data_IF_446141065771
#
_entry.id   IF_446141065771
#
_cell.length_a   1.000
_cell.length_b   1.000
_cell.length_c   1.000
_cell.angle_alpha   90.00
_cell.angle_beta   90.00
_cell.angle_gamma   90.00
#
_symmetry.space_group_name_H-M   'P 1'
#
loop_
_entity.id
_entity.type
_entity.pdbx_description
1 polymer ?
#
# COMPACT_ATOMS: atom_id res chain seq x y z
N UNK A 1 1.30 -17.21 8.62
CA UNK A 1 0.86 -15.99 8.30
C UNK A 1 1.49 -14.71 8.68
N UNK A 2 2.64 -14.50 8.78
CA UNK A 2 3.18 -13.46 9.96
C UNK A 2 2.04 -12.33 9.19
N UNK A 3 1.57 -11.72 10.68
CA UNK A 3 1.12 -10.63 10.53
C UNK A 3 1.89 -9.20 9.61
N UNK A 4 1.41 -8.38 8.76
CA UNK A 4 1.86 -7.06 8.41
C UNK A 4 2.52 -5.92 9.56
N UNK A 5 2.48 -6.60 10.52
CA UNK A 5 3.06 -5.62 11.72
C UNK A 5 4.43 -5.49 12.31
N UNK A 6 5.16 -5.73 11.18
CA UNK A 6 6.38 -5.92 11.25
C UNK A 6 7.03 -4.36 10.52
N UNK A 7 6.48 -3.71 10.08
CA UNK A 7 6.78 -2.36 8.99
C UNK A 7 6.55 -1.31 10.29
N UNK A 8 5.68 -1.55 10.53
CA UNK A 8 4.66 -0.49 11.70
C UNK A 8 5.78 0.29 12.49
N UNK A 9 5.96 -0.90 13.55
CA UNK A 9 6.82 -0.05 14.73
C UNK A 9 8.42 0.29 14.46
N UNK A 10 8.77 -0.70 13.06
CA UNK A 10 10.53 0.70 12.24
C UNK A 10 9.93 1.93 12.07
N UNK A 11 8.60 2.47 11.22
CA UNK A 11 9.21 3.45 10.73
C UNK A 11 8.78 4.63 11.99
N UNK A 12 7.62 4.02 12.96
CA UNK A 12 7.58 4.71 14.55
C UNK A 12 8.78 4.91 15.73
N UNK A 13 9.60 4.00 15.58
CA UNK A 13 11.45 4.04 16.54
C UNK A 13 12.04 4.94 15.48
N UNK A 14 12.37 4.33 13.99
CA UNK A 14 12.88 5.90 13.34
C UNK A 14 12.56 7.07 13.35
N UNK A 15 11.35 7.73 13.59
CA UNK A 15 10.68 8.98 13.43
C UNK A 15 10.99 9.48 14.63
N UNK A 16 11.05 9.11 16.08
CA UNK A 16 11.18 9.58 17.58
C UNK A 16 12.99 9.31 18.10
N UNK A 17 13.84 8.14 17.55
CA UNK A 17 15.03 8.24 18.01
C UNK A 17 15.47 9.28 17.45
N UNK A 18 15.18 9.85 16.02
CA UNK A 18 16.05 10.42 15.63
C UNK A 18 15.47 12.43 15.80
N UNK A 19 14.02 12.42 16.58
CA UNK A 19 13.29 13.98 16.75
C UNK A 19 13.80 14.10 18.01
N UNK A 20 14.22 13.10 19.00
CA UNK A 20 14.47 13.97 20.08
C UNK A 20 16.11 14.22 20.83
N UNK A 21 16.52 14.07 19.65
CA UNK A 21 17.68 14.67 18.78
C UNK A 21 18.08 15.88 17.91
N UNK A 22 17.33 16.04 17.18
CA UNK A 22 17.04 17.31 16.47
C UNK A 22 16.10 18.35 16.34
N UNK A 23 15.46 18.21 17.72
CA UNK A 23 14.38 19.73 17.70
C UNK A 23 15.49 20.87 19.06
N UNK A 24 16.76 20.67 18.19
CA UNK A 24 17.52 21.74 19.69
C UNK A 24 18.71 22.19 19.20
N UNK A 25 18.96 22.35 17.31
CA UNK A 25 19.67 23.10 16.59
C UNK A 25 19.20 23.33 15.42
N UNK A 26 18.90 24.49 15.36
CA UNK A 26 18.70 25.18 13.98
C UNK A 26 19.49 27.24 14.28
N UNK A 27 19.65 27.14 13.38
CA UNK A 27 20.19 29.13 13.12
C UNK A 27 21.45 29.66 14.58
N UNK A 28 22.36 29.49 14.17
CA UNK A 28 23.58 30.51 13.72
C UNK A 28 24.67 30.41 12.99
N UNK A 29 25.36 31.02 11.85
CA UNK A 29 26.74 31.14 11.59
C UNK A 29 27.07 30.20 10.31
N UNK A 30 26.61 30.37 9.25
CA UNK A 30 28.08 30.13 7.84
C UNK A 30 28.35 32.09 8.04
N UNK A 31 30.25 32.06 8.20
CA UNK A 31 30.90 32.74 7.61
C UNK A 31 32.48 32.70 7.70
N UNK A 32 33.22 31.99 6.98
CA UNK A 32 34.81 32.06 7.03
C UNK A 32 35.42 32.29 7.63
N UNK A 33 36.49 31.56 7.77
CA UNK A 33 37.82 31.51 8.46
C UNK A 33 38.72 32.52 7.72
N UNK A 34 39.86 32.76 8.46
CA UNK A 34 40.96 31.99 9.39
C UNK A 34 41.60 33.57 10.29
N UNK A 35 42.01 32.55 11.36
CA UNK A 35 43.33 33.26 11.77
C UNK A 35 43.59 34.77 12.76
N UNK A 36 43.84 34.71 14.33
CA UNK A 36 45.10 34.83 14.83
C UNK A 36 44.65 34.76 16.47
N UNK A 37 45.60 34.12 17.42
CA UNK A 37 45.77 33.71 18.84
C UNK A 37 45.53 35.60 19.29
N UNK A 38 44.51 35.33 20.74
CA UNK A 38 45.12 36.01 22.05
C UNK A 38 44.41 34.90 22.98
N UNK A 39 45.15 34.38 24.04
CA UNK A 39 44.64 34.32 25.12
C UNK A 39 43.40 35.02 25.59
N UNK A 40 42.09 34.95 26.33
CA UNK A 40 41.87 35.47 27.31
C UNK A 40 40.73 34.63 28.05
N UNK A 41 40.95 34.41 29.56
CA UNK A 41 39.80 34.23 30.74
C UNK A 41 38.78 33.99 30.34
N UNK A 42 37.69 33.86 29.74
CA UNK A 42 36.40 34.16 29.76
C UNK A 42 35.72 32.79 30.23
N UNK A 43 35.14 33.08 31.78
CA UNK A 43 34.20 32.35 32.11
C UNK A 43 33.35 31.87 31.74
N UNK A 44 33.32 30.15 31.27
CA UNK A 44 32.48 29.23 30.40
C UNK A 44 31.18 29.78 31.63
N UNK A 45 30.31 30.65 31.37
CA UNK A 45 28.60 30.40 31.73
C UNK A 45 28.42 29.11 31.08
N UNK A 46 27.84 28.09 32.15
CA UNK A 46 27.19 26.83 30.94
C UNK A 46 25.77 27.28 30.62
N UNK A 47 25.57 27.30 28.96
CA UNK A 47 24.85 27.13 27.84
C UNK A 47 23.42 26.94 29.03
N UNK A 48 22.00 27.60 28.82
CA UNK A 48 21.06 26.79 29.93
C UNK A 48 20.84 25.61 28.45
N UNK A 49 20.99 24.49 29.04
CA UNK A 49 20.29 23.17 28.76
C UNK A 49 18.78 23.35 29.11
N UNK A 50 17.78 24.01 27.74
CA UNK A 50 16.57 24.26 27.65
C UNK A 50 15.89 23.13 28.77
N UNK A 51 15.82 23.34 29.87
CA UNK A 51 14.43 22.30 30.85
C UNK A 51 13.18 22.94 29.92
N UNK A 52 12.43 21.95 28.75
CA UNK A 52 11.46 21.87 28.71
C UNK A 52 10.25 22.17 29.78
N UNK A 53 9.44 22.72 29.86
CA UNK A 53 8.31 22.56 31.19
C UNK A 53 7.58 21.51 31.04
N UNK A 54 7.24 21.52 31.97
CA UNK A 54 6.37 20.04 32.37
C UNK A 54 4.98 20.30 31.60
N UNK A 55 4.72 21.71 31.21
CA UNK A 55 3.51 21.90 30.58
C UNK A 55 3.78 21.69 29.33
N UNK A 56 5.22 22.30 28.84
CA UNK A 56 5.55 22.40 27.18
C UNK A 56 5.60 20.78 26.12
N UNK A 57 6.15 20.02 27.84
CA UNK A 57 5.88 18.39 27.92
C UNK A 57 4.71 17.66 27.16
N UNK A 58 3.49 18.06 28.39
CA UNK A 58 2.56 17.62 28.03
C UNK A 58 1.99 18.29 26.80
N UNK A 59 1.78 19.22 26.01
CA UNK A 59 1.21 19.51 24.96
C UNK A 59 2.70 18.66 23.76
N UNK A 60 3.55 18.59 23.72
CA UNK A 60 3.76 17.77 22.98
C UNK A 60 3.66 16.55 23.04
N UNK A 61 3.59 15.38 23.89
CA UNK A 61 3.21 14.55 24.06
C UNK A 61 1.66 14.30 23.55
N UNK A 62 0.58 15.64 23.74
CA UNK A 62 -0.60 15.44 22.92
C UNK A 62 -0.49 15.56 21.65
N UNK A 63 0.05 16.15 20.83
CA UNK A 63 0.71 16.39 19.65
C UNK A 63 1.12 15.16 18.59
N UNK A 64 1.93 14.50 19.72
CA UNK A 64 2.60 13.70 19.26
C UNK A 64 1.46 12.59 19.35
N UNK A 65 0.59 12.14 20.29
CA UNK A 65 -0.32 11.35 20.51
C UNK A 65 -1.50 11.54 19.06
N UNK A 66 -1.54 12.31 18.84
CA UNK A 66 -2.55 12.84 17.35
C UNK A 66 -2.29 12.68 16.24
N UNK A 67 -0.81 13.13 16.13
CA UNK A 67 -0.41 12.62 14.82
C UNK A 67 -0.11 11.29 14.64
N UNK A 68 -0.01 10.27 15.34
CA UNK A 68 0.55 8.85 15.57
C UNK A 68 -0.76 8.20 15.17
N UNK A 69 -2.14 8.73 16.10
CA UNK A 69 -3.74 8.16 16.21
C UNK A 69 -3.70 8.61 14.56
N UNK A 70 -3.80 9.44 14.45
CA UNK A 70 -3.71 9.93 12.88
C UNK A 70 -3.62 8.72 11.54
N UNK A 71 -2.28 8.46 11.95
CA UNK A 71 -1.25 8.09 10.72
C UNK A 71 -2.13 6.09 11.54
N UNK A 72 -1.51 5.69 12.64
CA UNK A 72 -2.43 4.61 12.52
C UNK A 72 -3.49 4.28 12.31
N UNK A 73 -4.82 5.42 12.47
CA UNK A 73 -6.21 4.99 11.81
C UNK A 73 -6.20 5.10 10.58
N UNK A 74 -5.20 5.19 9.43
CA UNK A 74 -5.59 5.66 7.97
C UNK A 74 -4.87 4.03 7.31
N UNK A 75 -3.35 3.95 8.36
CA UNK A 75 -2.90 2.64 8.30
C UNK A 75 -3.75 1.66 8.24
N UNK A 76 -4.08 1.63 9.51
CA UNK A 76 -5.17 -0.08 9.51
C UNK A 76 -6.50 0.15 8.60
N UNK A 77 -6.85 1.31 8.21
CA UNK A 77 -7.66 1.33 7.21
C UNK A 77 -7.39 0.74 5.63
N UNK A 78 -6.24 1.28 5.83
CA UNK A 78 -5.54 1.18 3.98
C UNK A 78 -5.21 -1.20 4.32
N UNK A 79 -4.64 -1.47 5.36
CA UNK A 79 -4.32 -2.83 5.75
C UNK A 79 -5.59 -3.51 5.88
N UNK A 80 -6.77 -3.20 6.24
CA UNK A 80 -7.92 -3.94 6.12
C UNK A 80 -8.49 -3.93 4.69
N UNK A 81 -8.42 -3.22 3.84
CA UNK A 81 -8.74 -3.03 2.68
C UNK A 81 -7.98 -4.00 2.16
N UNK A 82 -6.80 -3.52 1.60
CA UNK A 82 -5.68 -4.71 1.02
C UNK A 82 -5.95 -5.99 1.72
N UNK A 83 -6.20 -6.05 2.55
CA UNK A 83 -6.59 -7.95 2.83
C UNK A 83 -7.63 -8.57 2.66
N UNK A 84 -9.07 -7.89 2.37
CA UNK A 84 -9.95 -7.92 1.44
C UNK A 84 -9.67 -7.90 0.13
N UNK A 85 -8.90 -6.70 -0.35
CA UNK A 85 -8.36 -7.09 -1.99
C UNK A 85 -7.90 -8.49 -2.20
N UNK A 86 -6.81 -9.02 -1.03
CA UNK A 86 -5.73 -10.26 -1.52
C UNK A 86 -6.84 -10.93 -1.47
N UNK A 87 -7.55 -11.31 -0.50
CA UNK A 87 -8.53 -12.32 -0.39
C UNK A 87 -9.56 -12.69 -1.67
N UNK A 88 -10.16 -11.17 -1.99
CA UNK A 88 -10.57 -11.42 -3.34
C UNK A 88 -10.13 -11.52 -4.48
N UNK A 89 -8.62 -11.37 -4.85
CA UNK A 89 -7.93 -12.04 -5.92
C UNK A 89 -7.30 -13.26 -5.61
N UNK A 90 -6.95 -14.34 -4.64
CA UNK A 90 -6.73 -15.29 -4.21
C UNK A 90 -7.80 -16.42 -4.42
N UNK A 91 -9.30 -15.35 -4.24
CA UNK A 91 -10.51 -16.15 -4.77
C UNK A 91 -10.40 -16.43 -6.04
N UNK A 92 -10.23 -15.58 -6.83
CA UNK A 92 -10.49 -15.47 -8.63
C UNK A 92 -9.11 -16.22 -9.16
N UNK A 93 -8.15 -16.42 -8.53
CA UNK A 93 -6.66 -17.37 -8.76
C UNK A 93 -6.87 -18.54 -8.51
N UNK A 94 -8.26 -19.03 -7.85
CA UNK A 94 -7.83 -20.71 -7.67
C UNK A 94 -8.07 -21.51 -9.37
N UNK A 95 -6.98 -22.37 -9.90
CA UNK A 95 -7.23 -23.06 -11.25
C UNK A 95 -8.76 -23.05 -11.65
N UNK A 96 -10.02 -23.34 -11.16
CA UNK A 96 -11.03 -24.15 -11.38
C UNK A 96 -11.81 -22.71 -11.83
N UNK A 97 -11.78 -21.60 -10.94
CA UNK A 97 -11.61 -20.10 -12.09
C UNK A 97 -11.27 -19.78 -13.08
N UNK A 98 -10.18 -20.45 -13.68
CA UNK A 98 -9.45 -20.25 -14.90
C UNK A 98 -10.25 -21.50 -16.31
N UNK A 99 -10.59 -21.70 -15.72
CA UNK A 99 -11.06 -23.13 -16.37
C UNK A 99 -12.81 -23.29 -16.51
N UNK A 100 -12.89 -23.20 -18.32
CA UNK A 100 -14.18 -23.44 -18.56
C UNK A 100 -14.75 -24.56 -18.41
N UNK A 101 -14.25 -25.95 -18.19
CA UNK A 101 -14.96 -26.62 -17.51
C UNK A 101 -15.54 -26.66 -16.01
N UNK A 102 -14.88 -25.71 -15.29
CA UNK A 102 -15.78 -25.63 -14.09
C UNK A 102 -17.32 -25.07 -13.78
N UNK A 103 -17.52 -24.47 -15.03
CA UNK A 103 -18.65 -23.69 -15.15
C UNK A 103 -20.05 -24.57 -15.24
N UNK A 104 -20.98 -24.76 -15.08
CA UNK A 104 -22.22 -25.84 -15.29
C UNK A 104 -23.03 -24.63 -16.09
N UNK A 105 -23.23 -23.27 -16.81
CA UNK A 105 -23.84 -22.89 -17.04
C UNK A 105 -23.22 -21.55 -17.97
N UNK A 106 -23.95 -20.99 -19.02
CA UNK A 106 -23.27 -19.72 -19.17
C UNK A 106 -23.74 -18.50 -18.46
N UNK A 107 -24.89 -18.58 -17.44
CA UNK A 107 -25.29 -17.79 -16.62
C UNK A 107 -24.44 -18.00 -15.08
N UNK A 108 -23.66 -18.95 -14.87
CA UNK A 108 -22.33 -18.74 -14.18
C UNK A 108 -21.53 -17.65 -14.27
N UNK A 109 -21.28 -17.60 -15.41
CA UNK A 109 -19.98 -16.31 -16.26
C UNK A 109 -20.61 -15.06 -15.92
N UNK A 110 -21.61 -14.59 -15.31
CA UNK A 110 -22.67 -13.61 -14.83
C UNK A 110 -22.43 -13.60 -13.56
N UNK A 111 -22.49 -14.01 -12.99
CA UNK A 111 -21.81 -14.27 -11.18
C UNK A 111 -20.27 -14.60 -11.51
N UNK A 112 -19.65 -15.28 -11.98
CA UNK A 112 -18.18 -14.38 -12.04
C UNK A 112 -18.17 -13.00 -12.75
N UNK A 113 -18.82 -12.48 -13.58
CA UNK A 113 -18.12 -11.32 -14.21
C UNK A 113 -18.91 -10.11 -12.44
N UNK A 114 -19.81 -10.42 -12.00
CA UNK A 114 -20.31 -9.46 -10.86
C UNK A 114 -18.93 -9.60 -9.66
N UNK A 115 -18.52 -10.77 -9.57
CA UNK A 115 -17.68 -10.94 -8.48
C UNK A 115 -16.41 -10.17 -8.31
N UNK A 116 -15.79 -10.04 -10.47
CA UNK A 116 -14.49 -9.77 -10.72
C UNK A 116 -15.00 -8.14 -10.95
N UNK A 117 -15.99 -8.02 -10.89
CA UNK A 117 -16.73 -6.55 -10.62
C UNK A 117 -16.88 -5.83 -9.47
N UNK A 118 -16.79 -6.44 -8.34
CA UNK A 118 -16.45 -6.28 -6.85
C UNK A 118 -15.28 -5.93 -6.60
N UNK A 119 -14.36 -7.30 -7.22
CA UNK A 119 -12.84 -7.13 -7.50
C UNK A 119 -12.03 -5.77 -7.64
N UNK A 120 -12.20 -5.43 -9.16
CA UNK A 120 -12.04 -4.16 -9.90
C UNK A 120 -12.53 -2.70 -8.53
N UNK A 121 -13.90 -2.87 -8.06
CA UNK A 121 -14.31 -1.27 -7.29
C UNK A 121 -13.93 -1.68 -5.65
N UNK A 122 -12.82 -2.81 -5.35
CA UNK A 122 -12.23 -2.87 -4.26
C UNK A 122 -10.96 -2.18 -4.78
N UNK A 123 -10.26 -2.83 -5.82
CA UNK A 123 -8.86 -2.25 -6.38
C UNK A 123 -8.86 -0.96 -6.44
N UNK A 124 -10.33 -0.38 -6.86
CA UNK A 124 -10.13 1.15 -7.15
C UNK A 124 -10.17 1.82 -5.90
N UNK A 125 -10.90 0.77 -4.91
CA UNK A 125 -11.11 1.34 -3.36
C UNK A 125 -9.40 1.86 -2.50
N UNK A 126 -8.72 0.81 -2.88
CA UNK A 126 -7.77 0.82 -2.19
C UNK A 126 -6.26 1.60 -2.71
N UNK A 127 -6.43 1.91 -4.04
CA UNK A 127 -5.39 2.71 -5.25
C UNK A 127 -5.92 4.24 -4.66
N UNK A 128 -7.51 3.90 -4.28
CA UNK A 128 -7.55 5.72 -4.43
C UNK A 128 -7.53 5.96 -2.71
N UNK A 129 -7.39 5.29 -1.20
CA UNK A 129 -6.62 4.98 -0.34
C UNK A 129 -5.15 5.84 -0.34
N UNK A 130 -4.33 4.77 -1.30
CA UNK A 130 -2.96 5.30 -1.12
C UNK A 130 -2.87 6.86 -2.03
N UNK A 131 -3.65 7.16 -3.14
CA UNK A 131 -3.64 8.33 -3.55
C UNK A 131 -4.24 10.00 -2.63
N UNK A 132 -5.22 9.24 -1.62
CA UNK A 132 -5.61 10.20 -0.69
C UNK A 132 -4.95 10.60 0.59
N UNK A 133 -3.78 9.52 0.84
CA UNK A 133 -3.53 9.71 2.06
C UNK A 133 -2.86 10.56 2.49
N UNK A 134 -2.81 11.42 1.84
CA UNK A 134 -2.22 12.90 2.71
C UNK A 134 -3.13 14.17 3.01
N UNK A 135 -4.26 13.66 2.05
CA UNK A 135 -5.62 14.22 2.36
C UNK A 135 -6.43 14.04 3.65
N UNK A 136 -6.76 12.29 3.53
CA UNK A 136 -6.95 11.89 4.83
C UNK A 136 -5.89 11.62 6.15
N UNK A 137 -4.46 12.32 6.18
CA UNK A 137 -3.85 12.44 6.81
C UNK A 137 -4.73 13.82 7.49
N UNK A 138 -4.49 14.65 6.87
CA UNK A 138 -4.54 15.97 7.31
C UNK A 138 -6.14 16.07 8.07
N UNK A 139 -7.01 15.39 7.31
CA UNK A 139 -8.44 15.20 8.10
C UNK A 139 -8.34 14.59 9.42
N UNK A 140 -7.84 13.76 9.58
CA UNK A 140 -7.89 12.88 10.26
C UNK A 140 -6.81 13.53 11.87
N UNK A 141 -6.15 14.26 11.64
CA UNK A 141 -5.27 15.50 12.25
C UNK A 141 -6.30 16.62 12.73
N UNK A 142 -6.85 17.03 12.02
CA UNK A 142 -8.08 18.01 12.12
C UNK A 142 -9.48 17.16 12.99
N UNK A 143 -9.43 16.47 12.73
CA UNK A 143 -10.69 15.66 13.68
C UNK A 143 -10.19 15.52 14.99
N UNK A 144 -8.80 15.49 15.34
CA UNK A 144 -8.30 15.40 16.80
C UNK A 144 -8.69 16.12 17.69
N UNK A 145 -9.02 17.04 17.24
CA UNK A 145 -9.17 18.48 17.72
C UNK A 145 -8.22 19.06 18.92
N UNK A 146 -6.51 18.84 18.71
CA UNK A 146 -5.39 18.42 19.19
C UNK A 146 -5.23 19.91 18.22
N UNK A 147 -4.92 21.20 18.87
CA UNK A 147 -3.95 22.54 17.77
C UNK A 147 -2.33 21.59 17.66
N UNK A 148 -2.08 21.42 16.74
CA UNK A 148 -0.52 21.40 16.29
C UNK A 148 -0.04 22.24 15.46
N UNK A 149 1.58 22.23 15.97
CA UNK A 149 2.39 23.36 15.00
C UNK A 149 2.08 22.74 13.52
N UNK A 150 2.21 23.71 12.33
CA UNK A 150 2.07 23.30 11.06
C UNK A 150 3.26 22.79 11.05
N UNK A 151 4.11 23.13 11.42
CA UNK A 151 5.96 22.66 11.25
C UNK A 151 5.84 21.05 11.35
N UNK A 152 5.62 21.04 12.84
CA UNK A 152 5.79 19.42 13.41
C UNK A 152 4.53 18.71 12.21
N UNK A 153 3.52 18.86 11.97
CA UNK A 153 2.57 18.03 11.15
C UNK A 153 3.29 17.81 9.47
N UNK A 154 3.52 19.13 9.01
CA UNK A 154 4.04 19.05 7.82
C UNK A 154 5.90 17.87 7.90
N UNK A 155 6.60 18.23 8.91
CA UNK A 155 7.13 17.06 8.82
C UNK A 155 7.06 15.65 9.43
N UNK A 156 6.26 15.50 10.04
CA UNK A 156 5.51 14.27 10.37
C UNK A 156 5.23 13.37 9.09
N UNK A 157 4.04 14.34 8.06
CA UNK A 157 3.38 14.09 7.17
C UNK A 157 4.51 13.70 6.24
N UNK A 158 5.61 14.50 6.21
CA UNK A 158 6.93 14.20 4.99
C UNK A 158 7.07 12.83 5.04
N UNK A 159 7.56 12.41 6.44
CA UNK A 159 8.33 11.01 6.73
C UNK A 159 7.34 9.89 6.99
N UNK A 160 5.69 10.12 7.13
CA UNK A 160 4.62 8.96 7.04
C UNK A 160 4.51 8.95 5.34
N UNK A 161 4.58 9.90 4.22
CA UNK A 161 4.57 9.80 3.67
C UNK A 161 5.38 8.97 2.40
N UNK A 162 6.52 9.38 2.78
CA UNK A 162 7.94 8.60 2.66
C UNK A 162 8.11 6.94 3.01
N UNK A 163 7.43 6.96 3.74
CA UNK A 163 7.79 5.23 4.65
C UNK A 163 6.98 4.22 3.67
N UNK A 164 6.29 4.81 2.71
CA UNK A 164 5.31 3.72 1.71
C UNK A 164 6.48 3.33 0.65
N UNK A 165 6.40 2.17 0.58
CA UNK A 165 7.21 1.24 -0.85
C UNK A 165 5.75 1.62 -2.02
N UNK A 166 5.76 3.34 -2.20
CA UNK A 166 5.53 3.74 -3.56
C UNK A 166 5.71 2.99 -5.01
N UNK A 167 6.53 2.54 -5.28
CA UNK A 167 6.83 1.82 -6.36
C UNK A 167 6.25 0.47 -6.65
N UNK A 168 6.41 0.01 -5.66
CA UNK A 168 5.63 -1.63 -5.28
C UNK A 168 4.10 -1.33 -5.32
N UNK A 169 3.67 -0.18 -4.69
CA UNK A 169 1.81 -0.02 -4.16
C UNK A 169 1.64 0.25 -6.01
N UNK A 170 2.31 1.37 -6.34
CA UNK A 170 1.91 1.30 -7.99
C UNK A 170 2.24 0.40 -8.97
N UNK A 171 2.87 -0.22 -8.86
CA UNK A 171 3.40 -1.59 -9.95
C UNK A 171 2.31 -2.38 -9.37
N UNK A 172 1.98 -3.14 -8.25
CA UNK A 172 0.70 -3.63 -7.66
C UNK A 172 -0.31 -3.29 -8.43
N UNK A 173 -0.70 -1.25 -8.09
CA UNK A 173 -2.17 -1.02 -9.01
C UNK A 173 -2.61 -1.37 -10.24
N UNK A 174 -1.27 -0.98 -10.96
CA UNK A 174 -1.42 -1.48 -12.30
C UNK A 174 -1.29 -2.96 -12.99
N UNK A 175 -0.82 -3.67 -12.06
CA UNK A 175 -0.92 -5.24 -12.01
C UNK A 175 -2.48 -5.39 -11.93
N UNK A 176 -3.22 -5.48 -11.00
CA UNK A 176 -4.29 -5.38 -10.58
C UNK A 176 -5.57 -4.59 -11.54
N UNK A 177 -5.31 -3.92 -12.23
CA UNK A 177 -6.10 -3.55 -13.68
C UNK A 177 -5.90 -4.24 -14.62
N UNK A 178 -4.68 -4.73 -14.67
CA UNK A 178 -4.47 -5.43 -15.84
C UNK A 178 -4.92 -6.88 -15.45
N UNK A 179 -4.54 -7.54 -14.11
CA UNK A 179 -5.59 -8.81 -13.98
C UNK A 179 -6.96 -9.08 -14.27
N UNK A 180 -7.69 -7.94 -13.90
CA UNK A 180 -9.01 -7.91 -13.97
C UNK A 180 -9.47 -7.81 -15.50
N UNK A 181 -8.68 -6.83 -16.38
CA UNK A 181 -8.90 -7.22 -17.81
C UNK A 181 -8.85 -8.40 -18.75
N UNK A 182 -7.68 -8.96 -18.16
CA UNK A 182 -7.43 -10.38 -19.00
C UNK A 182 -8.42 -11.10 -18.46
N UNK A 183 -8.23 -11.55 -16.95
CA UNK A 183 -9.99 -12.05 -16.68
C UNK A 183 -11.05 -12.15 -17.21
N UNK A 184 -11.33 -10.68 -17.27
CA UNK A 184 -12.49 -10.14 -18.13
C UNK A 184 -12.68 -11.17 -19.29
N UNK A 185 -11.69 -10.80 -20.31
CA UNK A 185 -11.75 -11.44 -21.22
C UNK A 185 -11.50 -12.56 -21.39
N UNK A 186 -11.27 -13.30 -20.24
CA UNK A 186 -11.53 -14.74 -20.36
C UNK A 186 -12.68 -15.25 -20.13
N UNK A 187 -13.53 -14.57 -19.27
CA UNK A 187 -14.89 -14.73 -18.90
C UNK A 187 -15.73 -14.46 -20.34
N UNK A 188 -15.23 -13.22 -21.12
CA UNK A 188 -16.08 -13.22 -22.10
C UNK A 188 -15.74 -14.12 -23.75
N UNK A 189 -14.52 -14.73 -22.78
CA UNK A 189 -14.14 -15.81 -24.06
C UNK A 189 -14.89 -17.28 -23.98
N UNK A 190 -15.08 -17.51 -22.97
CA UNK A 190 -16.10 -18.57 -22.35
C UNK A 190 -17.40 -18.18 -22.97
N UNK A 191 -17.97 -17.17 -22.38
CA UNK A 191 -19.33 -17.04 -22.87
C UNK A 191 -19.39 -16.76 -24.47
N UNK A 192 -19.00 -16.11 -25.36
CA UNK A 192 -19.01 -16.67 -26.69
C UNK A 192 -18.78 -17.47 -27.62
N UNK A 193 -18.09 -18.17 -26.69
CA UNK A 193 -17.41 -19.56 -27.62
C UNK A 193 -18.46 -21.02 -26.69
N UNK A 194 -19.68 -20.72 -25.96
CA UNK A 194 -20.01 -21.55 -24.94
C UNK A 194 -20.16 -23.11 -26.02
N UNK A 195 -20.17 -24.50 -25.12
CA UNK A 195 -20.36 -25.34 -25.86
C UNK A 195 -19.70 -25.86 -26.71
N UNK A 196 -18.28 -24.49 -27.02
CA UNK A 196 -17.28 -25.00 -28.40
C UNK A 196 -16.02 -25.52 -27.86
N UNK A 197 -16.09 -26.11 -26.87
CA UNK A 197 -14.91 -26.96 -25.92
C UNK A 197 -15.61 -28.60 -25.40
N UNK A 198 -14.62 -29.42 -25.36
CA UNK A 198 -14.72 -30.27 -24.68
C UNK A 198 -13.67 -30.68 -23.73
N UNK A 199 -13.72 -31.72 -22.16
CA UNK A 199 -12.49 -31.89 -21.39
C UNK A 199 -11.91 -33.52 -22.58
N UNK A 200 -10.34 -32.81 -22.64
CA UNK A 200 -9.84 -33.89 -23.28
C UNK A 200 -8.77 -34.43 -22.63
N UNK A 201 -8.91 -36.21 -22.63
CA UNK A 201 -8.00 -36.64 -21.78
C UNK A 201 -8.49 -36.98 -20.45
N UNK A 202 -7.48 -37.84 -19.83
CA UNK A 202 -7.58 -38.03 -18.23
C UNK A 202 -7.04 -36.56 -17.54
N UNK A 203 -6.32 -35.85 -17.88
CA UNK A 203 -6.30 -34.73 -17.26
C UNK A 203 -7.30 -33.36 -17.64
N UNK A 204 -8.16 -33.34 -18.08
CA UNK A 204 -9.52 -32.61 -18.24
C UNK A 204 -9.47 -31.37 -18.64
N UNK A 205 -8.56 -30.85 -19.23
CA UNK A 205 -8.12 -29.49 -19.48
C UNK A 205 -8.98 -29.52 -21.12
N UNK A 206 -9.62 -28.33 -21.30
CA UNK A 206 -10.77 -27.76 -22.36
C UNK A 206 -9.75 -27.59 -23.49
N UNK A 207 -10.47 -28.60 -24.70
CA UNK A 207 -9.71 -28.42 -26.27
C UNK A 207 -11.10 -28.25 -26.75
N UNK A 208 -11.10 -26.66 -27.75
CA UNK A 208 -11.67 -25.90 -28.45
C UNK A 208 -11.91 -26.99 -29.75
N UNK A 209 -13.37 -26.59 -30.60
CA UNK A 209 -13.66 -26.80 -31.67
C UNK A 209 -12.45 -26.89 -32.90
N UNK A 210 -12.04 -25.89 -32.42
CA UNK A 210 -11.13 -24.95 -34.00
C UNK A 210 -9.25 -25.08 -32.47
N UNK A 211 -8.59 -25.38 -33.45
CA UNK A 211 -7.22 -25.21 -32.95
C UNK A 211 -6.56 -23.83 -33.00
N UNK A 212 -7.44 -22.79 -33.21
CA UNK A 212 -7.39 -21.05 -33.06
C UNK A 212 -7.77 -20.54 -32.13
N UNK A 213 -9.22 -21.26 -31.51
CA UNK A 213 -9.73 -21.13 -29.96
C UNK A 213 -8.69 -21.90 -29.16
N UNK A 214 -8.47 -22.47 -29.42
CA UNK A 214 -7.20 -23.32 -28.03
C UNK A 214 -6.22 -22.72 -27.50
N UNK A 215 -5.51 -22.25 -29.08
CA UNK A 215 -4.48 -21.08 -28.81
C UNK A 215 -5.23 -19.96 -28.60
N UNK A 216 -6.31 -19.20 -28.69
CA UNK A 216 -6.59 -17.77 -27.61
C UNK A 216 -6.63 -18.08 -26.36
N UNK A 217 -7.28 -19.36 -26.31
CA UNK A 217 -7.79 -19.95 -24.85
C UNK A 217 -6.12 -19.50 -23.94
N UNK A 218 -5.53 -20.31 -24.12
CA UNK A 218 -4.34 -21.05 -23.93
C UNK A 218 -3.32 -19.76 -23.50
N UNK A 219 -3.41 -18.91 -24.67
CA UNK A 219 -2.46 -17.53 -24.39
C UNK A 219 -3.49 -17.20 -23.29
N UNK A 220 -4.78 -16.05 -23.33
CA UNK A 220 -4.97 -15.80 -22.58
C UNK A 220 -5.40 -16.42 -21.11
N UNK A 221 -5.08 -17.46 -20.95
CA UNK A 221 -5.36 -17.95 -19.55
C UNK A 221 -3.65 -17.61 -19.17
N UNK A 222 -2.36 -18.18 -19.69
CA UNK A 222 -0.93 -17.83 -19.54
C UNK A 222 -1.03 -16.65 -19.22
N UNK A 223 -1.49 -15.93 -19.97
CA UNK A 223 -1.31 -14.03 -19.48
C UNK A 223 -1.95 -13.94 -17.71
N UNK A 224 -3.46 -14.35 -17.81
CA UNK A 224 -3.75 -14.45 -16.59
C UNK A 224 -3.23 -14.48 -15.64
N UNK A 225 -2.56 -15.81 -16.13
CA UNK A 225 -1.81 -16.87 -14.26
C UNK A 225 -0.47 -16.26 -14.13
N UNK A 226 0.21 -15.58 -15.58
CA UNK A 226 1.32 -14.69 -15.35
C UNK A 226 1.28 -13.54 -14.47
N UNK A 227 0.72 -12.88 -14.46
CA UNK A 227 -0.06 -11.62 -13.54
C UNK A 227 -0.21 -11.84 -12.40
N UNK A 228 -1.17 -12.72 -12.48
CA UNK A 228 -1.27 -13.49 -10.73
C UNK A 228 -0.13 -13.56 -10.18
N UNK A 229 1.16 -14.54 -10.53
CA UNK A 229 2.48 -14.85 -10.12
C UNK A 229 3.01 -13.34 -9.62
N UNK A 230 2.96 -12.27 -11.10
CA UNK A 230 3.36 -11.14 -10.40
C UNK A 230 2.99 -10.43 -9.16
N UNK A 231 1.78 -10.11 -9.54
CA UNK A 231 0.67 -9.59 -7.98
C UNK A 231 1.27 -10.46 -6.74
N UNK A 232 1.59 -11.76 -6.25
CA UNK A 232 1.92 -12.49 -5.60
C UNK A 232 3.22 -11.80 -5.00
N UNK A 233 3.99 -11.83 -6.15
CA UNK A 233 5.21 -11.64 -5.77
C UNK A 233 5.46 -10.02 -5.02
N UNK A 234 4.60 -8.97 -5.64
CA UNK A 234 4.16 -7.50 -4.87
C UNK A 234 3.95 -7.39 -3.39
N UNK A 235 2.67 -8.53 -3.34
CA UNK A 235 2.01 -8.26 -2.29
C UNK A 235 3.10 -8.89 -1.26
N UNK A 236 4.29 -10.05 -1.64
CA UNK A 236 5.43 -10.52 -0.73
C UNK A 236 6.26 -9.20 -0.40
N UNK A 237 6.51 -8.54 -1.44
CA UNK A 237 7.29 -7.25 -1.38
C UNK A 237 6.68 -6.28 -0.45
N UNK A 238 6.21 -6.03 -0.13
CA UNK A 238 5.28 -5.45 0.83
C UNK A 238 5.28 -5.62 2.20
N UNK A 239 5.61 -7.07 2.10
CA UNK A 239 5.80 -7.63 3.88
C UNK A 239 7.36 -7.79 3.89
N UNK A 240 8.41 -7.44 2.99
CA UNK A 240 9.69 -7.33 2.97
C UNK A 240 10.46 -6.15 3.60
#
# INVERSE_FOLDING_TARGET
>A
MTSYSQYFPIVLAVLFGASSLAMGQDAKSMLKAPAVSAMDHASATPSPSATISEAEKRVLDAEKTALQDAANKLCNQIQIEENDLYHRLSFLEKPDRLDPNSYASPDEINQWRTLLQQFKDKATKVDGLYRGLEKNFDAEVRNSKVTIDPAITSRFKTILLGAFPWDTINKKSLLLTQYAEDHQKLLDFYQKNWGTWRPAGKDGKPVFESASLTTAYNKLREETVSIGHQLEQEYIAMTR
#
